data_IF_075674804252
#
_entry.id   IF_075674804252
#
_cell.length_a   1.000
_cell.length_b   1.000
_cell.length_c   1.000
_cell.angle_alpha   90.00
_cell.angle_beta   90.00
_cell.angle_gamma   90.00
#
_symmetry.space_group_name_H-M   'P 1'
#
loop_
_entity.id
_entity.type
_entity.pdbx_description
1 polymer ?
#
# COMPACT_ATOMS: atom_id res chain seq x y z
N UNK A 1 9.00 -7.88 21.05
CA UNK A 1 10.63 -7.03 21.41
C UNK A 1 10.28 -5.81 21.07
N UNK A 2 10.22 -4.86 19.67
CA UNK A 2 9.87 -3.40 19.91
C UNK A 2 9.57 -2.91 20.62
N UNK A 3 8.19 -3.38 21.17
CA UNK A 3 7.39 -2.69 22.46
C UNK A 3 8.27 -2.45 23.14
N UNK A 4 8.84 -3.79 23.84
CA UNK A 4 9.95 -3.60 24.80
C UNK A 4 10.80 -2.51 24.83
N UNK A 5 11.90 -2.66 23.86
CA UNK A 5 12.64 -1.86 23.32
C UNK A 5 12.45 -0.66 23.50
N UNK A 6 11.20 0.06 23.26
CA UNK A 6 10.48 1.27 22.99
C UNK A 6 10.48 1.82 24.38
N UNK A 7 9.94 1.05 25.25
CA UNK A 7 9.14 1.24 26.58
C UNK A 7 10.48 1.27 27.54
N UNK A 8 11.58 0.41 27.25
CA UNK A 8 12.78 0.64 28.09
C UNK A 8 14.07 1.75 27.67
N UNK A 9 13.76 2.32 26.39
CA UNK A 9 14.71 3.65 26.19
C UNK A 9 13.73 4.67 26.44
N UNK A 10 12.38 4.71 26.83
CA UNK A 10 11.65 6.08 27.48
C UNK A 10 11.78 5.80 29.16
N UNK A 11 12.15 4.30 29.56
CA UNK A 11 12.41 4.42 30.89
C UNK A 11 10.80 4.20 31.35
N UNK A 12 9.75 3.41 30.72
CA UNK A 12 8.53 3.35 30.89
C UNK A 12 8.19 1.85 31.29
N UNK A 13 6.91 1.97 32.07
CA UNK A 13 6.33 0.87 31.89
C UNK A 13 4.97 0.74 30.95
N UNK A 14 4.36 -0.42 30.90
CA UNK A 14 3.74 -0.12 29.69
C UNK A 14 2.39 0.25 30.75
N UNK A 15 2.09 0.26 31.62
CA UNK A 15 1.01 0.55 32.57
C UNK A 15 0.93 2.07 32.54
N UNK A 16 2.12 2.60 32.13
CA UNK A 16 2.14 4.32 32.20
C UNK A 16 1.60 4.91 30.48
N UNK A 17 1.90 3.62 30.12
CA UNK A 17 1.23 4.66 28.66
C UNK A 17 -0.09 4.45 28.51
N UNK A 18 -0.51 5.67 27.93
CA UNK A 18 -2.24 6.21 27.57
C UNK A 18 -2.69 5.41 26.65
N UNK A 19 -2.44 5.84 25.39
CA UNK A 19 -3.03 5.16 24.24
C UNK A 19 -1.35 4.14 23.77
N UNK A 20 -2.65 2.78 23.16
CA UNK A 20 -1.31 2.32 22.03
C UNK A 20 -2.30 2.38 20.56
N UNK A 21 -1.53 3.23 19.59
CA UNK A 21 -1.97 3.44 18.39
C UNK A 21 -1.78 2.31 17.02
N UNK A 22 -3.26 1.48 17.05
CA UNK A 22 -2.34 1.23 15.37
C UNK A 22 -2.73 1.60 14.39
N UNK A 23 -2.08 1.68 13.69
CA UNK A 23 -2.04 2.32 12.17
C UNK A 23 -3.06 2.12 11.28
N UNK A 24 -3.94 0.98 11.46
CA UNK A 24 -5.19 1.04 10.23
C UNK A 24 -6.26 0.62 11.08
N UNK A 25 -7.21 1.17 10.17
CA UNK A 25 -8.87 0.60 10.60
C UNK A 25 -9.00 -0.97 9.89
N UNK A 26 -8.86 -1.86 10.79
CA UNK A 26 -8.67 -3.31 9.85
C UNK A 26 -10.64 -3.43 9.46
N UNK A 27 -11.55 -2.84 10.23
CA UNK A 27 -12.80 -2.85 9.29
C UNK A 27 -12.96 -2.24 7.72
N UNK A 28 -12.38 -1.03 7.95
CA UNK A 28 -12.48 0.07 6.94
C UNK A 28 -11.96 -0.80 5.57
N UNK A 29 -11.06 -1.55 5.73
CA UNK A 29 -9.50 -2.29 4.83
C UNK A 29 -11.00 -4.01 4.94
N UNK A 30 -11.53 -4.06 5.18
CA UNK A 30 -12.25 -5.46 4.73
C UNK A 30 -14.02 -5.08 4.20
N UNK A 31 -14.40 -3.65 4.68
CA UNK A 31 -15.07 -3.16 3.56
C UNK A 31 -14.95 -3.16 2.46
N UNK A 32 -13.90 -2.18 2.02
CA UNK A 32 -13.29 -1.90 0.95
C UNK A 32 -12.80 -3.08 0.25
N UNK A 33 -12.40 -4.22 0.59
CA UNK A 33 -12.51 -5.93 -0.02
C UNK A 33 -13.70 -6.45 -0.70
N UNK A 34 -15.08 -6.09 0.32
CA UNK A 34 -15.76 -6.52 0.00
C UNK A 34 -16.70 -6.03 -1.26
N UNK A 35 -16.54 -4.66 -0.85
CA UNK A 35 -17.25 -3.89 -2.22
C UNK A 35 -16.30 -3.92 -3.16
N UNK A 36 -15.30 -3.91 -3.23
CA UNK A 36 -14.25 -4.54 -4.54
C UNK A 36 -14.97 -5.35 -5.28
N UNK A 37 -14.87 -6.85 -4.52
CA UNK A 37 -15.49 -7.81 -5.49
C UNK A 37 -17.19 -7.69 -5.60
N UNK A 38 -17.70 -7.15 -4.80
CA UNK A 38 -19.08 -6.76 -5.41
C UNK A 38 -19.01 -6.06 -6.59
N UNK A 39 -18.34 -4.95 -6.24
CA UNK A 39 -18.54 -4.22 -7.65
C UNK A 39 -18.07 -5.09 -9.06
N UNK A 40 -16.87 -5.78 -8.79
CA UNK A 40 -15.80 -6.39 -10.21
C UNK A 40 -16.95 -8.05 -10.17
N UNK A 41 -18.36 -8.35 -9.69
CA UNK A 41 -18.55 -9.69 -10.16
C UNK A 41 -18.86 -9.86 -11.39
N UNK A 42 -19.58 -11.30 -11.74
CA UNK A 42 -18.48 -12.42 -11.13
C UNK A 42 -16.83 -12.65 -11.19
N UNK A 43 -16.32 -11.69 -11.82
CA UNK A 43 -14.92 -11.42 -11.97
C UNK A 43 -14.53 -11.90 -10.24
N UNK A 44 -13.02 -12.34 -10.05
CA UNK A 44 -12.55 -12.69 -8.89
C UNK A 44 -13.07 -13.50 -8.26
N UNK A 45 -14.09 -14.42 -8.39
CA UNK A 45 -15.06 -15.71 -7.50
C UNK A 45 -13.92 -16.48 -6.57
N UNK A 46 -12.61 -16.75 -7.48
CA UNK A 46 -11.86 -17.74 -7.34
C UNK A 46 -10.78 -16.58 -6.12
N UNK A 47 -10.64 -15.95 -6.53
CA UNK A 47 -9.54 -15.11 -5.22
C UNK A 47 -10.50 -14.55 -4.35
N UNK A 48 -11.31 -14.52 -4.36
CA UNK A 48 -12.63 -14.16 -2.92
C UNK A 48 -12.90 -15.26 -2.05
N UNK A 49 -12.84 -16.58 -2.45
CA UNK A 49 -12.88 -17.71 -1.99
C UNK A 49 -11.89 -18.15 -1.20
N UNK A 50 -10.43 -17.81 -1.89
CA UNK A 50 -9.11 -17.84 -1.71
C UNK A 50 -8.75 -17.21 -0.05
N UNK A 51 -9.16 -15.54 -0.23
CA UNK A 51 -8.55 -14.68 0.58
C UNK A 51 -9.59 -14.41 2.02
N UNK A 52 -11.20 -15.02 1.77
CA UNK A 52 -12.07 -14.82 2.56
C UNK A 52 -12.01 -15.07 3.79
N UNK A 53 -11.37 -17.04 4.16
CA UNK A 53 -11.37 -17.35 5.53
C UNK A 53 -10.19 -16.64 5.99
N UNK A 54 -8.89 -16.27 5.08
CA UNK A 54 -8.13 -15.33 6.27
C UNK A 54 -8.44 -14.02 6.57
N UNK A 55 -8.98 -12.92 5.31
CA UNK A 55 -9.58 -11.81 6.03
C UNK A 55 -10.48 -11.87 7.00
N UNK A 56 -11.19 -12.64 7.21
CA UNK A 56 -12.37 -12.65 8.55
C UNK A 56 -11.76 -13.23 9.72
N UNK A 57 -10.78 -13.78 9.84
CA UNK A 57 -9.45 -14.31 10.67
C UNK A 57 -9.05 -13.09 11.16
N UNK A 58 -8.05 -12.65 9.98
CA UNK A 58 -7.10 -12.11 9.81
C UNK A 58 -7.73 -10.00 10.37
N UNK A 59 -9.01 -9.70 10.22
CA UNK A 59 -9.13 -8.21 9.97
C UNK A 59 -10.38 -8.52 10.89
N UNK A 60 -11.16 -9.46 11.05
CA UNK A 60 -12.47 -9.18 12.10
C UNK A 60 -11.91 -8.82 13.43
N UNK A 61 -11.46 -10.16 14.08
CA UNK A 61 -10.85 -10.59 14.57
C UNK A 61 -9.06 -9.68 15.34
N UNK A 62 -8.66 -8.88 14.45
CA UNK A 62 -7.18 -8.03 14.77
C UNK A 62 -7.41 -7.35 16.02
N UNK A 63 -8.40 -6.39 16.62
CA UNK A 63 -8.39 -6.07 18.04
C UNK A 63 -8.11 -7.64 19.20
N UNK A 64 -9.10 -8.00 18.89
CA UNK A 64 -8.84 -8.87 20.08
C UNK A 64 -7.29 -10.31 19.97
N UNK A 65 -6.77 -10.35 18.80
CA UNK A 65 -5.55 -10.44 18.42
C UNK A 65 -4.51 -9.74 19.08
N UNK A 66 -4.20 -8.48 18.43
CA UNK A 66 -3.53 -7.33 19.72
C UNK A 66 -3.57 -7.44 21.01
N UNK A 67 -5.06 -7.36 21.49
CA UNK A 67 -5.55 -7.23 22.47
C UNK A 67 -4.53 -8.64 23.28
N UNK A 68 -4.88 -9.80 22.92
CA UNK A 68 -3.98 -10.80 23.11
C UNK A 68 -2.80 -11.06 23.18
N UNK A 69 -1.90 -10.82 22.36
CA UNK A 69 -0.43 -10.03 22.14
C UNK A 69 -0.28 -9.42 23.36
N UNK A 70 -0.96 -7.89 23.80
CA UNK A 70 -0.42 -7.19 24.04
C UNK A 70 -0.42 -7.70 25.94
N UNK A 71 -1.63 -8.83 26.29
CA UNK A 71 -1.87 -9.28 27.46
C UNK A 71 -0.87 -10.48 27.84
N UNK A 72 -0.24 -11.13 27.09
CA UNK A 72 1.46 -11.65 26.97
C UNK A 72 2.42 -11.02 27.76
N UNK A 73 2.43 -9.67 28.37
CA UNK A 73 3.04 -9.25 28.43
C UNK A 73 2.89 -7.93 29.49
N UNK A 74 1.37 -7.41 29.35
CA UNK A 74 1.10 -7.07 30.26
C UNK A 74 -0.33 -7.62 30.59
N UNK A 75 -0.62 -8.53 32.02
CA UNK A 75 -1.95 -9.06 32.02
C UNK A 75 -3.55 -8.40 32.17
N UNK A 76 -3.13 -7.10 32.74
CA UNK A 76 -4.23 -6.44 32.93
C UNK A 76 -4.14 -4.93 32.14
N UNK A 77 -4.09 -5.36 30.84
CA UNK A 77 -3.84 -4.27 29.72
C UNK A 77 -5.76 -4.16 29.47
N UNK A 78 -5.87 -3.08 29.89
CA UNK A 78 -7.16 -2.33 29.37
C UNK A 78 -7.20 -2.03 27.85
N UNK A 79 -8.21 -2.94 27.31
CA UNK A 79 -8.74 -2.72 26.12
C UNK A 79 -9.33 -1.58 25.67
N UNK A 80 -9.32 -0.65 26.27
CA UNK A 80 -10.05 0.56 25.69
C UNK A 80 -8.83 1.93 25.12
N UNK A 81 -7.77 1.35 25.74
CA UNK A 81 -6.41 2.18 25.44
C UNK A 81 -6.28 1.68 24.19
N UNK A 82 -6.64 1.05 23.51
CA UNK A 82 -6.27 0.55 21.83
C UNK A 82 -6.73 1.12 21.09
N UNK A 83 -6.10 2.34 20.04
CA UNK A 83 -6.79 3.31 19.39
C UNK A 83 -6.69 2.74 17.96
N UNK A 84 -7.17 2.90 16.90
CA UNK A 84 -6.89 2.29 15.12
C UNK A 84 -7.12 3.97 14.76
N UNK A 85 -5.56 3.87 14.01
CA UNK A 85 -5.74 5.47 13.48
C UNK A 85 -6.07 5.05 11.97
N UNK A 86 -6.17 5.83 10.92
CA UNK A 86 -6.18 5.58 9.55
C UNK A 86 -5.14 5.53 9.00
N UNK A 87 -4.67 4.72 7.95
CA UNK A 87 -3.39 4.48 7.45
C UNK A 87 -2.76 5.65 6.22
N UNK A 88 -3.40 6.43 5.91
CA UNK A 88 -2.79 7.45 5.23
C UNK A 88 -2.58 8.78 6.37
N UNK A 89 -3.61 9.13 7.33
CA UNK A 89 -3.24 9.91 8.04
C UNK A 89 -1.96 9.24 9.28
N UNK A 90 -2.39 8.09 9.32
CA UNK A 90 -0.89 7.43 10.08
C UNK A 90 0.29 7.42 9.56
N UNK A 91 0.76 7.60 8.22
CA UNK A 91 1.78 8.28 7.31
C UNK A 91 2.33 9.42 7.25
N UNK A 92 0.84 10.33 7.42
CA UNK A 92 1.28 11.45 7.15
C UNK A 92 1.63 12.33 8.69
N UNK A 93 1.27 11.91 10.04
CA UNK A 93 1.46 11.88 11.35
C UNK A 93 2.80 11.91 11.18
N UNK A 94 3.39 10.41 10.86
CA UNK A 94 4.90 10.12 10.97
C UNK A 94 5.71 10.78 10.34
N UNK A 95 5.64 11.15 9.26
CA UNK A 95 6.15 12.24 8.36
C UNK A 95 6.00 13.85 8.82
N UNK A 96 4.87 14.29 9.42
CA UNK A 96 4.73 15.64 9.71
C UNK A 96 5.13 15.56 11.20
N UNK A 97 4.98 14.95 12.07
CA UNK A 97 5.75 14.98 13.47
C UNK A 97 6.96 15.22 13.81
N UNK A 98 7.62 14.14 12.95
CA UNK A 98 8.74 13.97 13.14
C UNK A 98 9.79 14.75 12.20
N UNK A 99 9.46 15.75 11.27
CA UNK A 99 9.91 17.14 10.33
C UNK A 99 10.22 18.29 11.72
N UNK A 100 11.46 18.66 10.91
CA UNK A 100 11.38 20.49 11.66
C UNK A 100 10.69 21.20 11.63
N UNK A 101 9.61 21.18 10.37
CA UNK A 101 8.18 22.08 9.87
C UNK A 101 7.38 22.37 10.87
N UNK A 102 6.81 23.75 11.59
CA UNK A 102 6.03 24.06 12.09
C UNK A 102 4.19 24.05 11.61
N UNK A 103 5.14 23.91 9.54
CA UNK A 103 3.69 24.22 8.93
C UNK A 103 4.54 23.69 7.60
N UNK A 104 3.64 22.11 7.18
CA UNK A 104 4.15 21.77 6.12
C UNK A 104 2.73 21.06 4.82
N UNK A 105 3.01 21.28 3.97
CA UNK A 105 1.88 19.80 2.89
C UNK A 105 2.61 18.62 3.11
N UNK A 106 1.71 17.77 3.13
CA UNK A 106 2.12 16.52 3.70
C UNK A 106 1.73 15.63 2.22
N UNK A 107 3.09 14.87 1.57
CA UNK A 107 1.99 14.04 0.46
C UNK A 107 2.58 12.53 0.85
N UNK A 108 1.38 11.80 0.54
CA UNK A 108 1.42 10.25 0.97
C UNK A 108 0.84 9.42 -0.35
N UNK A 109 2.07 8.30 -0.59
CA UNK A 109 1.76 8.11 -1.71
C UNK A 109 2.25 5.73 -1.20
N UNK A 110 0.61 5.12 -1.44
CA UNK A 110 1.13 4.10 -1.14
C UNK A 110 0.55 2.94 -2.05
N UNK A 111 0.71 1.39 -1.89
CA UNK A 111 0.03 0.66 -2.47
C UNK A 111 -2.26 0.67 -2.26
N UNK A 112 -2.55 0.86 -1.34
CA UNK A 112 -3.58 1.46 -0.69
C UNK A 112 -3.77 0.69 1.17
N UNK A 113 -4.33 2.28 1.50
CA UNK A 113 -4.56 2.08 2.51
C UNK A 113 -6.01 1.76 3.22
N UNK A 114 -6.81 1.93 3.42
CA UNK A 114 -8.38 1.63 3.74
C UNK A 114 -9.03 2.14 2.64
N UNK A 115 -8.95 2.81 2.10
CA UNK A 115 -9.41 3.19 0.21
C UNK A 115 -8.61 4.23 0.09
N UNK A 116 -7.95 5.27 0.58
CA UNK A 116 -6.79 5.93 -0.05
C UNK A 116 -5.78 5.42 -0.57
N UNK A 117 -5.05 5.69 -1.68
CA UNK A 117 -3.72 5.43 -2.16
C UNK A 117 -2.56 6.47 -2.12
N UNK A 118 -3.61 7.59 -2.17
CA UNK A 118 -2.80 8.77 -2.19
C UNK A 118 -3.33 9.95 -1.51
N UNK A 119 -2.56 10.67 -0.54
CA UNK A 119 -3.39 12.46 0.14
C UNK A 119 -2.31 12.80 -0.06
N UNK A 120 -3.16 14.05 0.04
CA UNK A 120 -2.45 15.63 0.42
C UNK A 120 -2.93 16.07 1.75
N UNK A 121 -2.08 16.33 2.84
CA UNK A 121 -2.68 16.63 4.21
C UNK A 121 -2.30 18.07 4.58
N UNK A 122 -2.22 18.79 5.02
CA UNK A 122 -1.68 19.94 5.56
C UNK A 122 -1.73 20.00 7.13
N UNK A 123 -0.19 20.07 7.73
CA UNK A 123 0.21 19.84 8.95
C UNK A 123 0.60 21.45 9.25
N UNK A 124 -0.02 21.93 10.55
CA UNK A 124 0.33 23.41 11.32
C UNK A 124 0.11 23.29 12.61
N UNK A 125 1.57 23.23 13.78
CA UNK A 125 1.86 22.99 15.22
C UNK A 125 1.05 21.36 15.22
N UNK A 126 0.23 21.73 16.05
CA UNK A 126 -0.23 20.14 16.15
C UNK A 126 -1.88 19.65 15.52
N UNK A 127 -2.09 20.55 14.70
CA UNK A 127 -3.39 20.18 13.29
C UNK A 127 -2.57 19.23 12.21
N UNK A 128 -3.27 18.23 11.98
CA UNK A 128 -3.15 17.34 10.57
C UNK A 128 -4.40 16.94 10.04
N UNK A 129 -4.25 17.98 8.79
CA UNK A 129 -5.84 17.63 8.30
C UNK A 129 -5.52 17.42 6.82
N UNK A 130 -6.01 16.13 6.28
CA UNK A 130 -6.33 15.36 5.31
C UNK A 130 -7.10 16.27 4.38
N UNK A 131 -6.54 16.89 3.09
CA UNK A 131 -7.29 18.01 2.15
C UNK A 131 -7.81 17.09 1.04
N UNK A 132 -7.05 16.32 0.18
CA UNK A 132 -7.16 15.86 -1.32
C UNK A 132 -6.86 14.31 -1.07
N UNK A 133 -7.54 13.48 -1.92
CA UNK A 133 -7.69 11.49 -1.51
C UNK A 133 -7.60 11.53 -3.16
N UNK A 134 -6.85 10.27 -3.27
CA UNK A 134 -6.91 9.33 -4.59
C UNK A 134 -7.00 8.04 -4.22
N UNK A 135 -8.37 7.40 -4.29
CA UNK A 135 -9.15 6.14 -4.12
C UNK A 135 -8.57 4.96 -5.00
N UNK A 136 -8.12 3.69 -4.27
CA UNK A 136 -8.70 2.40 -4.67
C UNK A 136 -9.39 2.23 -5.85
N UNK A 137 -9.11 1.94 -7.36
CA UNK A 137 -8.16 0.87 -7.39
C UNK A 137 -7.00 2.01 -8.29
N UNK A 138 -7.00 3.12 -8.25
CA UNK A 138 -5.95 4.01 -8.69
C UNK A 138 -4.89 4.10 -7.85
N UNK A 139 -3.82 3.83 -8.13
CA UNK A 139 -2.94 3.56 -7.24
C UNK A 139 -0.96 3.83 -7.68
N UNK A 140 -0.31 4.76 -7.65
CA UNK A 140 1.13 4.88 -8.15
C UNK A 140 1.75 3.82 -7.49
N UNK A 141 1.43 3.13 -6.26
CA UNK A 141 1.92 2.31 -5.77
C UNK A 141 1.41 1.21 -6.17
N UNK A 142 0.85 0.71 -6.45
CA UNK A 142 0.09 -0.50 -7.35
C UNK A 142 1.02 -0.49 -8.60
N UNK A 143 0.77 0.18 -9.65
CA UNK A 143 1.59 0.60 -10.69
C UNK A 143 2.65 -0.08 -10.86
N UNK A 144 3.42 0.44 -9.34
CA UNK A 144 4.87 0.26 -9.39
C UNK A 144 4.98 -1.23 -8.86
N UNK A 145 4.17 -2.20 -8.47
CA UNK A 145 4.06 -3.33 -7.97
C UNK A 145 3.34 -3.75 -8.99
N UNK A 146 2.63 -3.08 -10.12
CA UNK A 146 2.54 -4.02 -11.53
C UNK A 146 3.89 -4.12 -12.28
N UNK A 147 4.43 -2.96 -12.41
CA UNK A 147 5.60 -3.19 -13.08
C UNK A 147 7.19 -4.71 -12.24
N UNK A 148 6.93 -4.55 -10.79
CA UNK A 148 7.41 -5.16 -10.19
C UNK A 148 7.51 -6.64 -10.01
N UNK A 149 5.82 -7.10 -10.67
CA UNK A 149 5.37 -7.90 -11.01
C UNK A 149 5.71 -8.87 -12.53
N UNK A 150 5.59 -7.86 -13.54
CA UNK A 150 6.22 -7.29 -14.81
C UNK A 150 7.41 -8.01 -15.41
N UNK A 151 8.34 -7.59 -14.46
CA UNK A 151 9.95 -7.67 -14.39
C UNK A 151 10.67 -8.94 -14.14
N UNK A 152 9.14 -9.48 -12.95
CA UNK A 152 9.73 -11.01 -12.81
C UNK A 152 9.85 -10.64 -11.12
N UNK A 153 10.04 -9.98 -10.25
CA UNK A 153 10.06 -9.53 -8.73
C UNK A 153 8.80 -10.10 -7.71
N UNK A 154 8.96 -9.97 -7.20
CA UNK A 154 7.94 -10.44 -5.71
C UNK A 154 7.45 -9.10 -5.36
N UNK A 155 6.24 -9.03 -5.85
CA UNK A 155 5.74 -7.80 -5.02
C UNK A 155 5.71 -7.89 -3.45
N UNK A 156 5.42 -7.06 -3.13
CA UNK A 156 5.74 -6.61 -1.25
C UNK A 156 7.08 -6.77 -1.16
N UNK A 157 7.90 -7.12 -1.98
CA UNK A 157 9.68 -7.11 -1.18
C UNK A 157 10.61 -7.41 -2.40
N UNK A 158 10.15 -6.91 -3.79
CA UNK A 158 10.92 -6.70 -4.99
C UNK A 158 11.09 -5.70 -5.59
N UNK A 159 10.24 -4.43 -4.88
CA UNK A 159 10.11 -2.99 -5.58
C UNK A 159 11.77 -2.14 -5.65
N UNK A 160 12.65 -2.65 -4.29
CA UNK A 160 13.86 -2.16 -4.66
C UNK A 160 14.69 -2.55 -5.52
N UNK A 161 14.41 -4.12 -6.34
CA UNK A 161 14.97 -4.60 -7.22
C UNK A 161 14.78 -3.80 -8.48
N UNK A 162 13.75 -3.24 -8.70
CA UNK A 162 13.16 -2.46 -9.89
C UNK A 162 13.77 -1.38 -9.83
N UNK A 163 13.61 -0.74 -8.35
CA UNK A 163 14.80 0.84 -8.36
C UNK A 163 16.03 0.17 -8.80
N UNK A 164 16.44 -0.11 -7.95
CA UNK A 164 18.36 -1.02 -8.59
C UNK A 164 18.24 -1.32 -10.17
N UNK A 165 17.46 -1.87 -10.69
CA UNK A 165 17.74 -2.00 -11.61
C UNK A 165 17.32 -0.80 -12.71
N UNK A 166 16.49 0.44 -12.28
CA UNK A 166 16.80 1.40 -13.02
C UNK A 166 17.62 2.35 -13.97
N UNK A 167 18.81 2.57 -13.17
CA UNK A 167 19.79 3.15 -13.81
C UNK A 167 21.03 2.55 -14.92
N UNK A 168 20.41 1.10 -15.11
CA UNK A 168 21.04 0.51 -16.03
C UNK A 168 20.42 0.41 -17.63
N UNK A 169 19.16 1.65 -17.69
CA UNK A 169 18.09 0.98 -18.52
C UNK A 169 17.52 2.75 -19.12
N UNK A 170 17.46 3.04 -19.99
CA UNK A 170 16.78 4.43 -20.75
C UNK A 170 15.25 4.28 -20.73
N UNK A 171 14.77 5.82 -20.47
CA UNK A 171 13.25 5.78 -20.02
C UNK A 171 12.41 5.75 -21.50
N UNK A 172 12.63 4.71 -22.35
CA UNK A 172 12.47 4.21 -23.60
C UNK A 172 10.57 3.95 -23.45
N UNK A 173 10.04 3.52 -22.29
CA UNK A 173 8.52 3.43 -22.35
C UNK A 173 7.85 4.35 -21.74
N UNK A 174 8.55 5.59 -20.89
CA UNK A 174 7.73 6.64 -20.19
C UNK A 174 6.85 7.14 -21.09
N UNK A 175 6.65 7.48 -22.30
CA UNK A 175 5.16 8.31 -22.91
C UNK A 175 4.64 7.29 -23.00
N UNK A 176 4.74 5.94 -23.56
CA UNK A 176 3.79 4.95 -23.59
C UNK A 176 2.71 4.71 -22.05
N UNK A 177 3.90 4.89 -21.09
CA UNK A 177 3.27 4.36 -19.88
C UNK A 177 1.97 5.85 -19.61
N UNK A 178 2.60 7.11 -20.04
CA UNK A 178 1.71 8.23 -19.88
C UNK A 178 0.50 8.15 -20.65
N UNK A 179 0.18 7.55 -21.75
CA UNK A 179 -0.50 7.95 -22.69
C UNK A 179 -1.62 6.74 -22.61
N UNK A 180 -0.91 5.15 -22.41
CA UNK A 180 -1.93 4.22 -22.05
C UNK A 180 -2.47 3.58 -20.89
N UNK A 181 -1.46 3.54 -20.00
CA UNK A 181 -1.59 3.26 -18.67
C UNK A 181 -2.36 4.35 -17.21
N UNK A 182 -2.05 5.81 -17.46
CA UNK A 182 -2.22 6.42 -16.41
C UNK A 182 -2.60 7.85 -17.34
N UNK A 183 -4.14 8.10 -16.86
CA UNK A 183 -4.38 9.58 -17.17
C UNK A 183 -4.03 10.32 -16.23
N UNK A 184 -2.95 11.62 -16.23
CA UNK A 184 -2.38 12.28 -15.41
C UNK A 184 -3.36 13.80 -15.98
N UNK A 185 -3.69 14.33 -14.79
CA UNK A 185 -4.24 15.59 -14.79
C UNK A 185 -3.46 17.07 -14.46
N UNK A 186 -3.55 17.93 -14.60
CA UNK A 186 -2.90 19.43 -14.76
C UNK A 186 -2.87 19.76 -12.98
N UNK A 187 -3.69 19.02 -12.38
CA UNK A 187 -3.80 19.23 -10.77
C UNK A 187 -3.30 18.36 -9.66
N UNK A 188 -2.68 17.35 -10.66
CA UNK A 188 -1.79 16.02 -10.06
C UNK A 188 -2.59 15.25 -9.97
N UNK A 189 -4.13 14.97 -10.37
CA UNK A 189 -4.88 14.14 -9.86
C UNK A 189 -4.44 12.70 -10.87
N UNK A 190 -5.22 11.73 -11.00
CA UNK A 190 -4.45 10.91 -11.83
C UNK A 190 -5.62 9.39 -11.58
N UNK A 191 -5.64 9.13 -12.84
CA UNK A 191 -6.48 7.74 -13.11
C UNK A 191 -5.51 6.78 -13.89
N UNK A 192 -5.28 5.33 -13.39
CA UNK A 192 -4.98 4.13 -14.13
C UNK A 192 -6.13 3.39 -15.05
N UNK A 193 -5.77 3.37 -16.30
CA UNK A 193 -6.64 2.65 -16.94
C UNK A 193 -6.57 0.81 -16.85
N UNK A 194 -7.93 0.34 -15.86
CA UNK A 194 -8.14 -0.89 -15.07
C UNK A 194 -7.74 -1.92 -16.40
N UNK A 195 -7.92 -1.74 -17.69
CA UNK A 195 -8.47 -3.12 -17.92
C UNK A 195 -7.04 -3.35 -18.90
N UNK A 196 -5.64 -3.26 -18.44
CA UNK A 196 -4.61 -3.42 -18.03
C UNK A 196 -4.01 -4.22 -16.99
N UNK A 197 -4.72 -4.22 -15.54
CA UNK A 197 -4.37 -4.47 -14.39
C UNK A 197 -5.77 -5.67 -13.96
N UNK A 198 -5.34 -6.87 -13.16
CA UNK A 198 -5.77 -7.59 -12.14
C UNK A 198 -5.91 -7.29 -11.19
N UNK A 199 -5.10 -6.71 -10.04
CA UNK A 199 -4.62 -6.44 -8.80
C UNK A 199 -6.12 -6.00 -8.03
N UNK A 200 -7.05 -5.81 -8.69
CA UNK A 200 -8.32 -5.67 -8.14
C UNK A 200 -8.77 -6.51 -7.60
N UNK A 201 -9.16 -7.95 -8.32
CA UNK A 201 -9.52 -9.17 -8.02
C UNK A 201 -9.26 -10.36 -8.77
N UNK A 202 -8.40 -10.09 -9.20
CA UNK A 202 -7.16 -11.13 -10.25
C UNK A 202 -6.37 -11.93 -8.73
N UNK A 203 -5.58 -12.61 -9.61
CA UNK A 203 -4.09 -13.37 -8.81
C UNK A 203 -3.07 -13.18 -9.01
N UNK A 204 -3.18 -12.35 -10.13
CA UNK A 204 -2.11 -11.66 -11.01
C UNK A 204 -1.87 -9.94 -10.27
N UNK A 205 -0.84 -9.40 -10.84
CA UNK A 205 -0.87 -7.78 -11.25
C UNK A 205 -1.14 -6.88 -12.44
N UNK A 206 -0.85 -7.99 -13.06
CA UNK A 206 -1.23 -7.52 -14.85
C UNK A 206 -1.86 -8.76 -15.72
N UNK A 207 -2.48 -8.33 -16.55
CA UNK A 207 -2.71 -9.12 -17.53
C UNK A 207 -2.19 -9.32 -18.68
N UNK A 208 -2.72 -10.25 -19.96
CA UNK A 208 -2.25 -10.49 -21.47
C UNK A 208 -1.91 -8.97 -22.26
N UNK A 209 -2.87 -8.21 -21.97
CA UNK A 209 -3.07 -6.64 -22.77
C UNK A 209 -1.77 -5.79 -22.15
N UNK A 210 -1.63 -6.04 -20.90
CA UNK A 210 -0.32 -5.20 -20.53
C UNK A 210 0.88 -5.66 -20.90
N UNK A 211 0.85 -7.02 -21.22
CA UNK A 211 1.99 -7.50 -21.62
C UNK A 211 2.27 -7.66 -23.09
N UNK A 212 1.31 -7.69 -23.99
CA UNK A 212 1.15 -7.09 -25.45
C UNK A 212 1.48 -5.21 -25.81
N UNK A 213 1.14 -4.57 -24.84
CA UNK A 213 1.48 -3.06 -24.86
C UNK A 213 3.00 -2.84 -24.84
N UNK A 214 4.24 -3.61 -24.05
CA UNK A 214 4.99 -4.01 -23.91
C UNK A 214 5.92 -4.37 -25.32
N UNK A 215 5.43 -5.66 -25.86
CA UNK A 215 5.45 -6.58 -26.69
C UNK A 215 6.54 -7.74 -25.85
N UNK A 216 6.82 -8.14 -24.56
CA UNK A 216 7.31 -9.13 -23.95
C UNK A 216 6.49 -9.33 -23.05
N UNK A 217 6.37 -10.98 -22.68
CA UNK A 217 6.15 -11.54 -21.74
C UNK A 217 6.01 -11.59 -20.60
N UNK A 218 5.47 -11.53 -19.22
CA UNK A 218 5.41 -11.53 -18.00
C UNK A 218 7.21 -12.68 -17.75
N UNK A 219 8.04 -11.63 -17.40
CA UNK A 219 9.18 -12.54 -17.19
C UNK A 219 9.19 -13.24 -15.39
N UNK A 220 9.27 -15.05 -16.22
CA UNK A 220 9.68 -16.04 -14.84
C UNK A 220 10.98 -15.77 -14.33
N UNK A 221 11.23 -15.60 -13.17
CA UNK A 221 12.45 -15.22 -12.46
C UNK A 221 13.46 -17.25 -12.78
N UNK A 222 12.24 -18.22 -12.46
CA UNK A 222 13.54 -18.95 -12.38
C UNK A 222 13.80 -19.67 -14.06
N UNK A 223 13.51 -18.98 -15.11
CA UNK A 223 13.46 -19.81 -16.50
C UNK A 223 14.57 -18.20 -17.22
N UNK A 224 13.65 -17.00 -17.06
CA UNK A 224 14.02 -16.11 -17.72
C UNK A 224 14.92 -14.93 -17.04
N UNK A 225 16.58 -14.37 -17.79
CA UNK A 225 17.36 -14.03 -17.82
C UNK A 225 16.92 -12.36 -17.73
N UNK A 226 17.35 -11.83 -16.82
CA UNK A 226 17.29 -9.83 -16.97
C UNK A 226 17.72 -9.35 -18.19
N UNK A 227 17.12 -8.72 -19.27
CA UNK A 227 17.77 -8.30 -20.12
C UNK A 227 17.73 -6.65 -20.14
N UNK A 228 17.83 -6.04 -20.79
CA UNK A 228 18.17 -4.05 -21.57
C UNK A 228 16.58 -4.07 -21.43
N UNK A 229 15.81 -4.85 -22.04
CA UNK A 229 14.54 -4.06 -21.71
C UNK A 229 13.40 -4.32 -20.58
N UNK A 230 13.86 -5.22 -19.79
CA UNK A 230 14.17 -5.24 -18.41
C UNK A 230 14.16 -3.98 -17.33
N UNK A 231 15.63 -3.31 -17.83
CA UNK A 231 16.20 -2.33 -17.41
C UNK A 231 15.55 -0.72 -17.93
N UNK A 232 14.83 -0.64 -18.79
CA UNK A 232 14.12 0.45 -19.78
C UNK A 232 13.10 0.45 -19.26
N UNK A 233 12.31 -0.41 -19.09
CA UNK A 233 10.94 -0.67 -18.23
C UNK A 233 11.36 -0.09 -17.17
N UNK A 234 12.57 -0.25 -16.39
CA UNK A 234 12.30 0.07 -15.19
C UNK A 234 12.75 1.21 -14.79
N UNK A 235 13.55 2.01 -16.13
CA UNK A 235 14.12 3.42 -16.06
C UNK A 235 12.93 4.28 -16.35
N UNK A 236 11.66 3.66 -17.12
CA UNK A 236 10.67 4.47 -17.56
C UNK A 236 9.87 5.21 -16.51
#
# INVERSE_FOLDING_TARGET
NAINYCLTEAGLLLEQVDYIAFYDKPFLKFERLLETYVAFAPKGLQSFRMAMPVWLREKLFLKDMLVKEIKKVYKNFDSNKLMFGEHHFSHAASAFYASPFEEAVVLTLDGVGEWATTTVAIGKGHELNIVKEIHFPHSLGLLYSAFTYYTGFRVNSGEYKVMGLAPYGEPKYKDLILDKLIDLKEDGSFRLDQSYFNYATGLTMVNQKFADLFGEPIRKPDTDKLTQFHMDIAAS
#
